data_IF_911545930976
#
_entry.id   IF_911545930976
#
_cell.length_a   1.000
_cell.length_b   1.000
_cell.length_c   1.000
_cell.angle_alpha   90.00
_cell.angle_beta   90.00
_cell.angle_gamma   90.00
#
_symmetry.space_group_name_H-M   'P 1'
#
loop_
_entity.id
_entity.type
_entity.pdbx_description
1 polymer ?
#
# COMPACT_ATOMS: atom_id res chain seq x y z
N UNK A 1 0.29 7.59 -23.95
CA UNK A 1 -0.09 6.84 -22.71
C UNK A 1 0.86 6.91 -21.41
N UNK A 2 0.41 7.74 -20.57
CA UNK A 2 1.94 7.66 -19.22
C UNK A 2 1.82 6.72 -18.70
N UNK A 3 3.31 5.86 -18.78
CA UNK A 3 3.49 4.84 -17.61
C UNK A 3 3.89 4.95 -16.41
N UNK A 4 3.77 4.67 -14.98
CA UNK A 4 3.90 5.64 -14.09
C UNK A 4 5.12 5.36 -13.83
N UNK A 5 6.35 4.32 -14.74
CA UNK A 5 7.63 4.43 -14.02
C UNK A 5 8.42 5.33 -14.79
N UNK A 6 7.68 6.68 -15.69
CA UNK A 6 8.34 7.34 -16.34
C UNK A 6 7.65 8.84 -15.44
N UNK A 7 7.92 8.62 -14.32
CA UNK A 7 7.95 10.19 -13.51
C UNK A 7 9.54 10.41 -12.79
N UNK A 8 9.52 11.69 -11.82
CA UNK A 8 11.23 11.60 -11.23
C UNK A 8 11.11 11.25 -9.80
N UNK A 9 12.61 10.75 -9.67
CA UNK A 9 12.59 9.90 -8.70
C UNK A 9 12.54 10.74 -7.27
N UNK A 10 11.28 10.11 -6.18
CA UNK A 10 11.71 10.99 -4.84
C UNK A 10 9.93 10.91 -4.45
N UNK A 11 8.97 10.45 -5.23
CA UNK A 11 7.23 9.32 -4.56
C UNK A 11 7.20 8.07 -5.69
N UNK A 12 7.23 7.42 -4.59
CA UNK A 12 6.70 6.05 -5.29
C UNK A 12 5.32 6.71 -6.24
N UNK A 13 5.27 6.18 -7.08
CA UNK A 13 4.41 6.81 -8.03
C UNK A 13 2.94 7.16 -8.19
N UNK A 14 2.57 7.43 -6.76
CA UNK A 14 1.06 7.69 -6.36
C UNK A 14 0.58 8.88 -6.92
N UNK A 15 -0.46 9.02 -7.99
CA UNK A 15 -1.13 9.95 -8.22
C UNK A 15 -2.20 10.41 -6.94
N UNK A 16 -1.44 11.30 -5.92
CA UNK A 16 -2.22 11.88 -5.28
C UNK A 16 -3.68 13.08 -5.61
N UNK A 17 -4.72 13.21 -5.38
CA UNK A 17 -5.75 14.18 -5.24
C UNK A 17 -5.90 14.27 -4.10
N UNK A 18 -6.06 16.29 -4.20
CA UNK A 18 -6.90 16.87 -2.89
C UNK A 18 -7.62 16.91 -2.86
N UNK A 19 -8.60 16.54 -1.58
CA UNK A 19 -9.78 16.14 -0.74
C UNK A 19 -9.48 18.08 -0.20
N UNK A 20 -10.35 18.42 -1.10
CA UNK A 20 -10.95 20.49 -0.66
C UNK A 20 -12.25 20.43 0.27
N UNK A 21 -12.98 21.29 0.53
CA UNK A 21 -13.70 21.22 1.61
C UNK A 21 -13.57 21.05 3.07
N UNK A 22 -12.45 21.16 3.74
CA UNK A 22 -12.67 21.68 4.83
C UNK A 22 -13.94 21.73 5.72
N UNK A 23 -14.09 21.63 6.61
CA UNK A 23 -14.94 21.76 7.36
C UNK A 23 -16.36 21.56 6.93
N UNK A 24 -17.02 20.72 6.13
CA UNK A 24 -17.61 20.49 5.47
C UNK A 24 -18.76 20.11 6.53
N UNK A 25 -20.23 20.44 6.27
CA UNK A 25 -21.22 20.35 6.92
C UNK A 25 -21.26 18.61 7.22
N UNK A 26 -21.46 18.53 8.39
CA UNK A 26 -21.77 17.39 9.27
C UNK A 26 -23.49 16.74 8.77
N UNK A 27 -23.32 15.46 8.61
CA UNK A 27 -24.84 14.63 8.62
C UNK A 27 -25.10 14.88 9.78
N UNK A 28 -26.80 15.73 9.61
CA UNK A 28 -27.60 16.26 11.17
C UNK A 28 -28.77 14.65 11.55
N UNK A 29 -28.70 13.95 10.92
CA UNK A 29 -29.55 12.56 10.80
C UNK A 29 -29.27 12.01 12.63
N UNK A 30 -30.27 12.48 13.11
CA UNK A 30 -30.05 11.43 14.84
C UNK A 30 -30.15 10.16 14.65
N UNK A 31 -29.05 9.64 15.12
CA UNK A 31 -28.95 8.15 15.35
C UNK A 31 -30.08 7.55 15.73
N UNK A 32 -30.59 5.95 16.66
CA UNK A 32 -30.94 5.81 17.68
C UNK A 32 -30.52 6.21 19.23
N UNK A 33 -29.43 6.44 19.76
CA UNK A 33 -28.40 6.71 20.77
C UNK A 33 -28.77 8.33 21.09
N UNK A 34 -29.34 8.85 20.38
CA UNK A 34 -29.94 10.44 20.27
C UNK A 34 -28.48 11.22 19.95
N UNK A 35 -27.46 10.56 19.35
CA UNK A 35 -26.34 11.37 18.43
C UNK A 35 -26.71 11.89 17.61
N UNK A 36 -25.86 13.06 16.69
CA UNK A 36 -25.60 13.41 15.44
C UNK A 36 -24.46 14.55 15.31
N UNK A 37 -24.12 14.53 14.09
CA UNK A 37 -23.63 15.70 13.88
C UNK A 37 -22.06 14.64 13.21
N UNK A 38 -22.28 13.90 12.14
CA UNK A 38 -21.34 13.04 11.57
C UNK A 38 -20.73 13.60 10.27
N UNK A 39 -19.89 13.03 9.96
CA UNK A 39 -18.81 12.93 8.88
C UNK A 39 -18.43 14.01 8.20
N UNK A 40 -18.16 15.22 8.91
CA UNK A 40 -17.25 16.68 9.15
C UNK A 40 -15.79 16.49 9.39
N UNK A 41 -15.00 17.04 7.94
CA UNK A 41 -13.61 16.97 8.07
C UNK A 41 -12.95 18.21 8.54
N UNK A 42 -12.20 18.20 9.28
CA UNK A 42 -11.31 19.50 9.61
C UNK A 42 -10.60 20.56 9.07
N UNK A 43 -9.93 19.33 8.05
CA UNK A 43 -8.73 19.81 7.12
C UNK A 43 -8.74 19.22 5.87
N UNK A 44 -8.12 19.70 4.56
CA UNK A 44 -7.64 19.08 4.08
C UNK A 44 -6.78 18.33 3.75
N UNK A 45 -6.95 17.08 2.90
CA UNK A 45 -6.22 16.04 2.97
C UNK A 45 -6.18 15.82 1.49
N UNK A 46 -5.04 14.66 1.34
CA UNK A 46 -4.82 13.76 -0.25
C UNK A 46 -5.11 12.04 -0.01
N UNK A 47 -5.59 11.89 -0.98
CA UNK A 47 -5.95 10.59 -0.87
C UNK A 47 -5.20 10.13 -2.65
N UNK A 48 -4.99 8.19 -2.87
CA UNK A 48 -4.46 8.23 -3.79
C UNK A 48 -6.24 8.31 -4.52
N UNK A 49 -5.91 8.68 -6.19
CA UNK A 49 -6.50 8.77 -7.24
C UNK A 49 -7.29 7.28 -7.65
N UNK A 50 -5.72 6.56 -7.19
CA UNK A 50 -6.05 4.80 -7.84
C UNK A 50 -6.01 4.17 -6.59
N UNK A 51 -6.24 2.77 -7.12
CA UNK A 51 -5.72 1.73 -6.07
C UNK A 51 -3.79 1.43 -6.14
N UNK A 52 -3.56 1.13 -4.84
CA UNK A 52 -1.79 1.01 -5.17
C UNK A 52 -1.80 -0.30 -6.20
N UNK A 53 -1.13 0.18 -7.03
CA UNK A 53 -0.64 -1.05 -8.04
C UNK A 53 0.35 -2.20 -8.02
N UNK A 54 0.45 -3.74 -8.89
CA UNK A 54 1.56 -4.67 -8.46
C UNK A 54 2.85 -4.85 -8.21
N UNK A 55 2.83 -2.89 -9.24
CA UNK A 55 4.16 -2.31 -9.93
C UNK A 55 4.83 -1.53 -8.67
N UNK A 56 4.17 -0.70 -7.80
CA UNK A 56 4.10 0.06 -6.79
C UNK A 56 4.69 -1.26 -5.88
N UNK A 57 3.88 -2.40 -5.76
CA UNK A 57 3.79 -2.81 -4.53
C UNK A 57 5.12 -3.96 -4.45
N UNK A 58 5.76 -3.89 -6.04
CA UNK A 58 7.09 -4.76 -6.12
C UNK A 58 7.99 -3.94 -6.34
N UNK A 59 7.91 -2.33 -6.13
CA UNK A 59 9.07 -1.64 -5.57
C UNK A 59 9.24 -1.82 -4.10
N UNK A 60 8.39 -1.39 -3.50
CA UNK A 60 7.82 -2.16 -1.57
C UNK A 60 8.93 -3.12 -1.52
N UNK A 61 8.52 -4.31 -2.47
CA UNK A 61 8.94 -5.36 -1.97
C UNK A 61 10.30 -5.32 -1.65
N UNK A 62 11.06 -4.96 -3.50
CA UNK A 62 12.61 -5.16 -3.50
C UNK A 62 13.22 -4.25 -2.59
N UNK A 63 12.58 -3.17 -2.13
CA UNK A 63 13.19 -2.18 -1.06
C UNK A 63 13.44 -2.95 0.52
N UNK A 64 12.28 -3.82 1.01
CA UNK A 64 12.69 -4.17 1.99
C UNK A 64 12.41 -5.33 2.94
N UNK A 65 11.83 -6.26 1.48
CA UNK A 65 11.79 -7.69 1.91
C UNK A 65 12.57 -8.92 1.46
N UNK A 66 14.03 -8.73 1.23
CA UNK A 66 15.12 -9.03 0.90
C UNK A 66 15.03 -10.22 1.90
N UNK A 67 14.83 -10.28 2.79
CA UNK A 67 14.66 -11.51 3.98
C UNK A 67 12.99 -11.84 4.21
N UNK A 68 12.47 -10.33 3.98
CA UNK A 68 10.89 -10.83 4.24
C UNK A 68 10.22 -11.58 5.65
N UNK A 69 10.96 -10.47 6.84
CA UNK A 69 11.00 -11.06 8.35
C UNK A 69 9.51 -10.95 8.63
N UNK A 70 8.05 -9.96 7.82
CA UNK A 70 7.26 -9.53 8.38
C UNK A 70 5.93 -10.30 7.07
N UNK A 71 6.43 -11.29 6.37
CA UNK A 71 5.75 -11.83 5.35
C UNK A 71 4.97 -10.97 4.66
N UNK A 72 5.41 -9.75 4.13
CA UNK A 72 4.68 -8.80 2.97
C UNK A 72 4.55 -9.69 2.15
N UNK A 73 5.59 -10.59 1.29
CA UNK A 73 5.02 -11.29 0.12
C UNK A 73 4.26 -12.75 0.61
N UNK A 74 2.92 -12.60 -0.39
CA UNK A 74 2.26 -14.67 -0.53
C UNK A 74 2.56 -14.47 -1.55
N UNK A 75 2.93 -16.04 -1.41
CA UNK A 75 3.16 -16.70 -2.63
C UNK A 75 1.84 -16.60 -4.02
N UNK A 76 0.64 -16.29 -2.96
CA UNK A 76 -0.50 -16.15 -4.39
C UNK A 76 -0.63 -15.34 -5.04
N UNK A 77 0.07 -14.21 -4.88
CA UNK A 77 0.70 -12.77 -5.53
C UNK A 77 0.86 -13.30 -7.00
N UNK A 78 1.99 -14.38 -7.09
CA UNK A 78 1.84 -14.96 -8.18
C UNK A 78 1.37 -15.71 -9.64
N UNK A 79 -0.12 -15.88 -8.88
CA UNK A 79 -0.55 -16.31 -9.35
C UNK A 79 -1.55 -15.53 -10.72
N UNK A 80 -2.01 -16.32 -11.83
CA UNK A 80 -2.00 -15.65 -13.47
C UNK A 80 -3.50 -14.94 -13.14
N UNK A 81 -4.32 -15.74 -12.53
CA UNK A 81 -5.83 -15.78 -12.65
C UNK A 81 -6.07 -14.50 -11.37
N UNK A 82 -6.28 -15.15 -10.00
CA UNK A 82 -6.49 -14.36 -9.16
C UNK A 82 -5.26 -13.18 -8.66
N UNK A 83 -4.25 -13.64 -8.61
CA UNK A 83 -2.98 -12.81 -8.19
C UNK A 83 -2.80 -11.66 -9.00
N UNK A 84 -1.80 -10.76 -8.29
CA UNK A 84 -1.30 -9.80 -8.88
C UNK A 84 0.19 -9.58 -9.22
N UNK A 85 -0.10 -10.96 -10.11
CA UNK A 85 1.35 -11.85 -11.36
C UNK A 85 2.89 -10.64 -10.51
N UNK A 86 2.86 -10.72 -8.90
CA UNK A 86 4.48 -10.56 -8.59
C UNK A 86 5.01 -11.73 -8.23
N UNK A 87 6.20 -12.49 -8.80
CA UNK A 87 6.87 -13.76 -8.75
C UNK A 87 8.26 -13.10 -7.87
N UNK A 88 8.62 -14.32 -6.92
CA UNK A 88 9.45 -13.73 -5.96
C UNK A 88 11.02 -14.76 -7.02
N UNK A 89 11.89 -14.12 -6.02
CA UNK A 89 13.15 -15.46 -7.00
C UNK A 89 14.53 -15.09 -5.63
N UNK A 90 15.20 -15.93 -5.91
CA UNK A 90 16.28 -15.92 -4.80
C UNK A 90 16.05 -16.70 -3.44
N UNK A 91 17.04 -16.38 -2.72
CA UNK A 91 16.76 -17.19 -1.31
C UNK A 91 16.62 -15.69 0.19
N UNK A 92 16.00 -16.07 1.09
CA UNK A 92 15.63 -15.42 1.91
C UNK A 92 17.38 -14.34 2.66
N UNK A 93 17.15 -13.46 2.76
CA UNK A 93 18.11 -12.66 2.36
C UNK A 93 19.15 -11.83 1.92
N UNK A 94 18.18 -12.50 0.55
CA UNK A 94 18.42 -12.15 -0.87
C UNK A 94 17.31 -12.00 -2.14
N UNK A 95 15.72 -11.92 -1.40
CA UNK A 95 14.77 -12.14 -2.71
C UNK A 95 14.79 -11.05 -3.40
N UNK A 96 14.25 -11.26 -4.74
CA UNK A 96 14.09 -10.04 -5.58
C UNK A 96 12.52 -10.74 -5.95
N UNK A 97 12.02 -9.61 -6.45
CA UNK A 97 10.55 -9.43 -6.88
C UNK A 97 10.56 -9.13 -8.42
N UNK A 98 9.18 -9.63 -8.90
CA UNK A 98 9.24 -9.26 -10.48
C UNK A 98 7.33 -9.21 -10.82
N UNK A 99 7.01 -8.25 -11.37
CA UNK A 99 5.93 -8.16 -11.97
C UNK A 99 5.96 -8.28 -13.19
N UNK A 100 5.06 -8.89 -13.92
CA UNK A 100 4.15 -9.27 -15.38
C UNK A 100 4.31 -8.29 -15.64
N UNK A 101 4.88 -7.38 -16.97
CA UNK A 101 4.33 -5.99 -17.79
C UNK A 101 2.84 -5.90 -17.66
N UNK A 102 1.80 -7.00 -18.31
CA UNK A 102 0.58 -7.24 -18.50
C UNK A 102 -0.08 -6.97 -17.20
N UNK A 103 0.53 -6.69 -15.96
CA UNK A 103 -0.03 -6.45 -14.44
C UNK A 103 0.34 -5.38 -14.25
N UNK A 104 1.13 -4.73 -14.30
CA UNK A 104 1.75 -3.56 -13.54
C UNK A 104 1.30 -2.59 -12.94
N UNK A 105 0.10 -2.38 -13.78
CA UNK A 105 -0.58 -1.10 -13.50
C UNK A 105 -2.10 -1.87 -12.57
N UNK A 106 -2.49 -2.73 -12.86
CA UNK A 106 -3.38 -3.79 -11.79
C UNK A 106 -3.60 -3.32 -10.25
N UNK A 107 -4.65 -3.40 -9.71
CA UNK A 107 -4.45 -3.15 -8.18
C UNK A 107 -3.46 -4.36 -7.53
N UNK A 108 -2.77 -4.58 -6.47
CA UNK A 108 -2.41 -5.28 -5.55
C UNK A 108 -3.07 -5.83 -5.02
N UNK A 109 -3.02 -7.36 -4.95
CA UNK A 109 -4.20 -7.95 -3.63
C UNK A 109 -2.97 -9.18 -3.37
N UNK A 110 -4.08 -9.86 -2.39
CA UNK A 110 -3.13 -11.10 -1.30
C UNK A 110 -2.53 -9.97 0.04
N UNK A 111 -2.52 -9.05 0.24
CA UNK A 111 -2.10 -7.69 0.91
C UNK A 111 -3.04 -7.37 2.22
N UNK A 112 -2.70 -7.76 3.54
CA UNK A 112 -2.95 -7.70 4.60
C UNK A 112 -2.80 -6.13 5.33
N UNK A 113 -3.86 -6.14 6.09
CA UNK A 113 -4.12 -4.78 6.64
C UNK A 113 -2.60 -3.92 7.13
N UNK A 114 -1.85 -5.36 7.55
CA UNK A 114 -0.39 -4.24 8.08
C UNK A 114 0.40 -4.52 7.56
N UNK A 115 0.38 -4.97 5.87
CA UNK A 115 1.44 -4.98 4.84
C UNK A 115 1.02 -3.78 4.09
N UNK A 116 -0.69 -3.04 4.32
CA UNK A 116 -0.97 -2.10 3.72
C UNK A 116 -0.27 -0.99 4.59
N UNK A 117 -0.21 -0.68 5.93
CA UNK A 117 -0.08 0.21 6.61
C UNK A 117 1.69 0.48 6.70
N UNK A 118 2.39 -0.80 6.80
CA UNK A 118 3.98 -0.93 6.51
C UNK A 118 4.51 -0.34 4.82
N UNK A 119 3.72 -0.67 3.68
CA UNK A 119 3.39 0.20 2.79
C UNK A 119 3.92 1.84 3.02
N UNK A 120 2.39 2.40 3.29
CA UNK A 120 1.92 3.17 3.56
C UNK A 120 3.00 4.44 4.70
N UNK A 121 4.17 3.58 5.99
CA UNK A 121 4.71 4.29 6.98
C UNK A 121 6.22 4.02 5.88
N UNK A 122 6.40 3.03 4.81
CA UNK A 122 7.40 3.24 3.95
C UNK A 122 7.35 4.39 3.19
N UNK A 123 6.03 4.77 2.45
CA UNK A 123 5.52 5.73 1.59
C UNK A 123 5.76 7.35 2.49
N UNK A 124 5.78 7.41 3.51
CA UNK A 124 5.86 8.33 4.34
C UNK A 124 7.24 8.41 4.79
N UNK A 125 8.26 7.47 4.74
CA UNK A 125 9.41 8.04 5.30
C UNK A 125 10.67 7.99 3.90
N UNK A 126 10.33 8.62 2.94
CA UNK A 126 10.73 8.74 2.02
C UNK A 126 11.17 7.68 1.13
N UNK A 127 10.57 6.73 0.80
CA UNK A 127 11.24 4.92 0.48
C UNK A 127 12.28 4.41 0.73
N UNK A 128 13.27 4.16 2.10
CA UNK A 128 14.10 4.12 2.21
C UNK A 128 14.40 2.41 1.71
N UNK A 129 15.52 2.19 1.24
CA UNK A 129 15.98 1.32 0.93
C UNK A 129 16.23 0.13 1.77
N UNK A 130 16.08 0.33 2.70
CA UNK A 130 15.99 -0.45 3.92
C UNK A 130 15.18 0.14 5.06
N UNK A 131 13.57 -0.48 5.44
CA UNK A 131 12.90 -0.05 6.13
C UNK A 131 13.14 -0.91 7.28
N UNK A 132 13.18 -0.57 8.72
CA UNK A 132 12.39 -1.10 9.77
C UNK A 132 11.31 -0.78 10.22
N UNK A 133 10.44 -1.53 10.11
CA UNK A 133 8.98 -1.00 10.81
C UNK A 133 9.29 -0.79 12.44
N UNK A 134 8.38 0.12 13.07
CA UNK A 134 8.80 0.37 14.75
C UNK A 134 8.11 -1.13 15.20
N UNK A 135 8.69 -0.99 16.24
CA UNK A 135 8.52 -2.42 17.43
C UNK A 135 7.27 -2.59 17.64
N UNK A 136 6.79 -1.81 17.71
CA UNK A 136 5.28 -1.76 18.26
C UNK A 136 4.02 -2.47 17.69
N UNK A 137 4.30 -2.77 15.81
CA UNK A 137 4.16 -3.23 14.68
C UNK A 137 4.24 -5.05 15.16
N UNK A 138 4.82 -5.33 15.62
CA UNK A 138 5.45 -7.01 16.34
C UNK A 138 4.43 -7.48 17.29
N UNK A 139 3.22 -8.12 16.69
CA UNK A 139 2.61 -9.16 17.24
C UNK A 139 2.60 -10.13 16.72
N UNK A 140 2.87 -11.50 17.23
CA UNK A 140 2.87 -12.81 16.56
C UNK A 140 1.77 -13.23 16.44
N UNK A 141 1.28 -13.35 15.13
CA UNK A 141 0.27 -14.22 13.81
C UNK A 141 0.52 -14.54 12.86
N UNK A 142 0.54 -16.06 12.44
CA UNK A 142 0.94 -15.69 10.93
C UNK A 142 -0.21 -14.76 10.13
N UNK A 143 0.55 -14.07 9.36
CA UNK A 143 0.19 -13.46 8.29
C UNK A 143 -0.14 -14.31 7.63
N UNK A 144 -1.90 -14.64 7.42
CA UNK A 144 -2.47 -15.24 6.07
C UNK A 144 -2.17 -13.96 5.45
N UNK A 145 -2.02 -13.64 4.67
CA UNK A 145 -2.76 -13.51 3.18
C UNK A 145 -4.31 -14.19 3.56
#
# INVERSE_FOLDING_TARGET
MANVFSMPPGLASLEMVTVGDARNEPDGRAMQDGTVGYGSVAHTYAIGKYEVTAGQYCEFLNAVAKSDPYGLYCTDMSYIGPGCRISRSGLSGSYTYRVNADSVNRPVNWVSYWDACRFADWLHNNQPTSFRAPATWQRGGSAVC
#
